data_IF_928626912063
#
_entry.id   IF_928626912063
#
_cell.length_a   1.000
_cell.length_b   1.000
_cell.length_c   1.000
_cell.angle_alpha   90.00
_cell.angle_beta   90.00
_cell.angle_gamma   90.00
#
_symmetry.space_group_name_H-M   'P 1'
#
loop_
_entity.id
_entity.type
_entity.pdbx_description
1 polymer ?
#
# COMPACT_ATOMS: atom_id res chain seq x y z
N UNK A 1 10.89 11.79 -24.62
CA UNK A 1 9.19 10.99 -24.11
C UNK A 1 10.15 10.61 -22.52
N UNK A 2 9.47 10.95 -21.71
CA UNK A 2 9.80 10.68 -20.33
C UNK A 2 9.10 9.26 -19.93
N UNK A 3 9.89 8.25 -19.35
CA UNK A 3 9.98 6.89 -19.40
C UNK A 3 8.42 6.70 -18.71
N UNK A 4 7.70 5.92 -18.73
CA UNK A 4 6.80 5.47 -17.93
C UNK A 4 6.46 5.35 -16.70
N UNK A 5 6.33 5.22 -15.70
CA UNK A 5 6.20 4.79 -13.92
C UNK A 5 6.16 3.28 -14.27
N UNK A 6 6.81 2.57 -13.71
CA UNK A 6 6.14 1.13 -13.45
C UNK A 6 5.78 0.33 -12.22
N UNK A 7 4.45 -0.49 -12.10
CA UNK A 7 3.98 -0.72 -11.60
C UNK A 7 4.25 -2.06 -11.05
N UNK A 8 5.23 -2.67 -10.07
CA UNK A 8 5.25 -3.77 -9.96
C UNK A 8 4.60 -4.79 -9.49
N UNK A 9 4.01 -6.04 -10.24
CA UNK A 9 2.76 -6.86 -9.35
C UNK A 9 3.67 -8.48 -9.54
N UNK A 10 3.86 -8.92 -7.96
CA UNK A 10 4.58 -9.72 -7.85
C UNK A 10 3.39 -11.15 -8.17
N UNK A 11 3.26 -12.05 -8.40
CA UNK A 11 2.22 -12.52 -9.18
C UNK A 11 2.46 -14.32 -8.21
N UNK A 12 1.54 -14.92 -7.93
CA UNK A 12 2.11 -16.31 -7.74
C UNK A 12 0.73 -17.17 -8.26
N UNK A 13 -0.08 -16.67 -8.95
CA UNK A 13 -1.15 -16.87 -10.45
C UNK A 13 -2.16 -17.45 -9.06
N UNK A 14 -2.49 -17.04 -7.72
CA UNK A 14 -3.77 -17.49 -6.49
C UNK A 14 -4.82 -16.51 -7.43
N UNK A 15 -5.68 -16.44 -6.58
CA UNK A 15 -7.04 -15.62 -7.13
C UNK A 15 -6.53 -14.15 -6.19
N UNK A 16 -5.93 -14.48 -5.16
CA UNK A 16 -5.00 -12.93 -4.61
C UNK A 16 -4.19 -12.05 -5.37
N UNK A 17 -3.47 -13.15 -6.09
CA UNK A 17 -2.71 -12.38 -7.16
C UNK A 17 -3.44 -12.22 -7.86
N UNK A 18 -4.59 -12.77 -8.53
CA UNK A 18 -5.44 -11.70 -9.62
C UNK A 18 -6.18 -10.64 -9.01
N UNK A 19 -6.43 -10.58 -8.32
CA UNK A 19 -7.04 -8.93 -7.81
C UNK A 19 -5.61 -8.35 -7.69
N UNK A 20 -4.50 -8.77 -7.26
CA UNK A 20 -3.41 -7.23 -7.52
C UNK A 20 -3.33 -6.84 -8.59
N UNK A 21 -3.13 -7.80 -9.77
CA UNK A 21 -2.80 -7.84 -11.20
C UNK A 21 -4.61 -6.94 -11.76
N UNK A 22 -5.52 -7.17 -11.09
CA UNK A 22 -6.32 -6.07 -11.29
C UNK A 22 -6.53 -4.97 -11.13
N UNK A 23 -5.96 -5.05 -10.06
CA UNK A 23 -5.94 -3.59 -9.43
C UNK A 23 -4.42 -2.59 -10.04
N UNK A 24 -3.87 -3.23 -9.97
CA UNK A 24 -2.60 -2.62 -11.35
C UNK A 24 -3.20 -2.39 -12.82
N UNK A 25 -3.92 -3.10 -13.05
CA UNK A 25 -4.57 -2.99 -14.27
C UNK A 25 -5.13 -1.80 -14.30
N UNK A 26 -6.28 -1.17 -13.09
CA UNK A 26 -6.73 0.06 -13.07
C UNK A 26 -5.93 1.00 -13.01
N UNK A 27 -5.22 0.84 -11.69
CA UNK A 27 -4.33 1.89 -11.66
C UNK A 27 -3.05 2.39 -12.71
N UNK A 28 -2.94 1.84 -13.28
CA UNK A 28 -2.11 1.76 -14.44
C UNK A 28 -2.44 2.34 -15.93
N UNK A 29 -3.88 2.48 -15.67
CA UNK A 29 -4.88 3.21 -17.01
C UNK A 29 -5.12 4.72 -16.53
N UNK A 30 -4.89 4.40 -15.11
CA UNK A 30 -5.35 5.97 -14.51
C UNK A 30 -3.69 6.94 -13.98
N UNK A 31 -2.79 6.08 -13.68
CA UNK A 31 -1.53 7.05 -14.06
C UNK A 31 -0.68 6.75 -15.25
N UNK A 32 -1.00 6.27 -16.11
CA UNK A 32 -0.31 5.88 -17.69
C UNK A 32 1.09 5.06 -17.14
N UNK A 33 0.82 4.31 -16.61
CA UNK A 33 1.90 3.45 -16.07
C UNK A 33 1.87 2.48 -16.86
N UNK A 34 2.86 1.71 -17.00
CA UNK A 34 3.56 0.30 -17.08
C UNK A 34 3.57 -0.71 -15.97
N UNK A 35 2.62 -1.88 -16.45
CA UNK A 35 2.62 -3.28 -15.01
C UNK A 35 4.26 -3.89 -15.72
N UNK A 36 4.81 -4.82 -14.60
CA UNK A 36 5.78 -5.42 -14.45
C UNK A 36 5.37 -6.43 -13.43
N UNK A 37 4.85 -7.61 -14.04
CA UNK A 37 4.67 -8.78 -13.53
C UNK A 37 6.03 -9.63 -13.10
N UNK A 38 6.11 -10.18 -11.83
CA UNK A 38 7.04 -10.65 -11.55
C UNK A 38 6.63 -12.14 -10.69
N UNK A 39 7.00 -13.34 -10.37
CA UNK A 39 7.17 -14.34 -9.98
C UNK A 39 8.21 -15.05 -9.97
N UNK A 40 8.26 -15.31 -8.61
CA UNK A 40 9.64 -16.02 -8.09
C UNK A 40 9.43 -17.06 -7.83
N UNK A 41 10.71 -18.32 -8.33
CA UNK A 41 10.57 -19.69 -8.10
C UNK A 41 11.74 -20.13 -7.14
N UNK A 42 11.73 -20.85 -6.44
CA UNK A 42 12.71 -21.29 -6.03
C UNK A 42 13.31 -22.83 -6.28
N UNK A 43 13.27 -23.31 -7.78
CA UNK A 43 14.19 -24.13 -8.22
C UNK A 43 13.56 -24.03 -9.72
N UNK A 44 15.10 -24.03 -10.52
CA UNK A 44 15.34 -23.73 -11.78
C UNK A 44 13.87 -24.57 -12.71
N UNK A 45 13.85 -25.48 -12.09
CA UNK A 45 12.75 -26.31 -13.22
C UNK A 45 11.35 -26.04 -13.23
N UNK A 46 11.05 -25.23 -12.73
CA UNK A 46 9.81 -24.51 -12.57
C UNK A 46 9.84 -23.36 -13.14
N UNK A 47 10.84 -22.99 -13.73
CA UNK A 47 10.87 -21.62 -14.39
C UNK A 47 10.16 -21.47 -15.62
N UNK A 48 10.10 -22.42 -16.49
CA UNK A 48 9.40 -22.60 -17.41
C UNK A 48 8.08 -22.48 -17.79
N UNK A 49 7.66 -23.16 -16.63
CA UNK A 49 5.56 -23.29 -16.48
C UNK A 49 5.86 -21.40 -16.14
N UNK A 50 6.43 -20.70 -14.85
CA UNK A 50 6.03 -19.67 -14.63
C UNK A 50 5.94 -19.04 -15.64
N UNK A 51 7.57 -19.01 -16.86
CA UNK A 51 7.40 -18.17 -18.03
C UNK A 51 6.13 -18.39 -18.89
N UNK A 52 5.37 -19.38 -19.13
CA UNK A 52 3.94 -20.14 -19.77
C UNK A 52 3.36 -18.80 -19.57
N UNK A 53 3.32 -19.20 -17.61
CA UNK A 53 2.10 -18.12 -17.23
C UNK A 53 1.76 -17.09 -17.05
N UNK A 54 3.21 -16.44 -17.21
CA UNK A 54 3.25 -15.06 -17.19
C UNK A 54 2.82 -14.49 -18.61
N UNK A 55 3.72 -15.10 -19.52
CA UNK A 55 3.52 -14.67 -21.09
C UNK A 55 1.79 -14.77 -21.42
N UNK A 56 1.04 -15.64 -20.66
CA UNK A 56 -0.58 -15.52 -21.23
C UNK A 56 -1.44 -14.98 -20.61
N UNK A 57 -0.82 -14.18 -18.88
CA UNK A 57 -1.27 -12.54 -18.46
C UNK A 57 -0.48 -11.47 -19.25
N UNK A 58 0.82 -11.83 -19.86
CA UNK A 58 1.02 -10.72 -20.12
C UNK A 58 -0.75 -10.41 -21.42
N UNK A 59 -0.09 -11.19 -22.55
CA UNK A 59 -1.39 -11.65 -23.45
C UNK A 59 -2.52 -11.01 -22.97
N UNK A 60 -3.19 -11.08 -22.00
CA UNK A 60 -4.45 -10.82 -21.88
C UNK A 60 -4.43 -9.23 -21.24
N UNK A 61 -3.46 -8.92 -20.33
CA UNK A 61 -3.13 -7.00 -20.45
C UNK A 61 -3.12 -6.83 -21.79
N UNK A 62 -2.31 -7.00 -22.67
CA UNK A 62 -2.35 -6.06 -23.96
C UNK A 62 -3.60 -6.45 -24.81
N UNK A 63 -4.47 -7.16 -24.28
CA UNK A 63 -5.71 -7.42 -25.16
C UNK A 63 -6.52 -5.72 -24.42
N UNK A 64 -6.50 -5.53 -23.32
CA UNK A 64 -7.04 -3.99 -22.58
C UNK A 64 -6.00 -2.96 -22.66
N UNK A 65 -5.07 -3.17 -23.69
CA UNK A 65 -4.69 -1.87 -24.03
C UNK A 65 -3.44 -1.75 -22.66
N UNK A 66 -3.15 -2.62 -21.83
CA UNK A 66 -2.38 -2.04 -21.28
C UNK A 66 -0.52 -2.25 -21.78
N UNK A 67 0.12 -1.89 -21.21
CA UNK A 67 1.90 -2.17 -21.80
C UNK A 67 2.28 -2.65 -20.51
N UNK A 68 2.82 -4.01 -21.02
CA UNK A 68 3.80 -4.80 -19.45
C UNK A 68 4.31 -5.99 -20.02
N UNK A 69 5.74 -5.90 -19.34
CA UNK A 69 6.05 -6.99 -19.08
C UNK A 69 6.44 -7.83 -17.96
N UNK A 70 7.10 -9.09 -18.31
CA UNK A 70 6.93 -9.89 -17.11
C UNK A 70 8.78 -10.54 -16.48
N UNK A 71 8.59 -10.50 -15.44
CA UNK A 71 9.93 -11.70 -15.18
C UNK A 71 10.15 -13.05 -14.32
N UNK A 72 10.89 -13.72 -14.59
CA UNK A 72 11.18 -14.69 -13.55
C UNK A 72 11.91 -14.48 -12.78
N UNK A 73 12.04 -14.51 -11.41
CA UNK A 73 13.85 -14.35 -10.71
C UNK A 73 13.65 -15.85 -10.17
N UNK A 74 14.94 -16.09 -9.99
CA UNK A 74 15.26 -17.45 -8.93
C UNK A 74 15.68 -16.67 -7.57
N UNK A 75 14.76 -17.33 -6.56
CA UNK A 75 15.32 -16.97 -5.22
C UNK A 75 14.19 -17.23 -4.05
N UNK A 76 13.93 -16.15 -3.45
CA UNK A 76 12.58 -16.02 -1.91
C UNK A 76 12.25 -14.34 -2.35
N UNK A 77 10.63 -14.78 -2.12
CA UNK A 77 9.86 -13.78 -2.68
C UNK A 77 10.00 -12.30 -1.14
N UNK A 78 10.83 -13.08 0.08
CA UNK A 78 10.93 -11.90 1.02
C UNK A 78 11.85 -11.40 0.92
N UNK A 79 13.16 -11.82 0.29
CA UNK A 79 14.20 -10.83 -0.22
C UNK A 79 14.57 -10.30 -1.42
N UNK A 80 14.23 -10.77 -2.34
CA UNK A 80 14.05 -10.48 -3.81
C UNK A 80 12.95 -9.28 -4.44
N UNK A 81 11.94 -9.09 -3.60
CA UNK A 81 11.15 -8.33 -4.29
C UNK A 81 11.64 -6.81 -4.36
N UNK A 82 11.92 -6.72 -3.34
CA UNK A 82 12.44 -4.86 -2.71
C UNK A 82 13.83 -4.72 -4.31
N UNK A 83 14.73 -5.97 -4.22
CA UNK A 83 15.70 -5.76 -5.46
C UNK A 83 15.13 -5.95 -6.84
N UNK A 84 14.20 -7.05 -7.34
CA UNK A 84 14.04 -6.25 -8.39
C UNK A 84 12.64 -5.20 -8.84
N UNK A 85 12.15 -4.92 -7.52
CA UNK A 85 11.57 -3.09 -7.64
C UNK A 85 12.75 -2.08 -8.09
N UNK A 86 13.53 -2.05 -7.27
CA UNK A 86 14.96 -1.01 -7.90
C UNK A 86 15.52 -1.53 -9.10
N UNK A 87 15.67 -2.63 -9.55
CA UNK A 87 16.39 -2.58 -11.09
C UNK A 87 15.22 -2.35 -11.80
N UNK A 88 13.90 -2.45 -11.97
CA UNK A 88 13.31 -2.24 -12.90
C UNK A 88 12.55 -0.84 -12.50
N UNK A 89 13.21 0.60 -11.61
CA UNK A 89 12.57 1.71 -11.19
C UNK A 89 11.26 1.80 -11.03
N UNK A 90 10.72 0.53 -9.79
CA UNK A 90 9.49 0.47 -9.88
C UNK A 90 9.22 1.56 -9.26
N UNK A 91 7.77 1.90 -9.17
CA UNK A 91 7.23 2.97 -8.55
C UNK A 91 6.41 3.26 -7.15
N UNK A 92 5.85 1.60 -7.73
CA UNK A 92 4.88 1.28 -6.68
C UNK A 92 4.84 -0.18 -6.89
N UNK A 93 4.54 -0.96 -5.86
CA UNK A 93 4.01 -2.66 -5.92
C UNK A 93 2.75 -2.94 -5.01
N UNK A 94 2.32 -3.07 -6.22
CA UNK A 94 0.89 -4.40 -5.69
C UNK A 94 0.54 -6.02 -6.12
N UNK A 95 0.36 -5.96 -4.44
CA UNK A 95 0.58 -7.03 -3.88
C UNK A 95 -0.64 -7.66 -3.33
N UNK A 96 -1.12 -9.04 -3.24
CA UNK A 96 -1.62 -9.61 -2.41
C UNK A 96 -1.42 -10.17 -1.36
N UNK A 97 -2.13 -10.52 -0.06
CA UNK A 97 -1.93 -10.66 1.25
C UNK A 97 -1.65 -12.55 0.88
N UNK A 98 -1.93 -13.20 0.39
CA UNK A 98 -2.22 -14.38 0.65
C UNK A 98 -1.17 -14.66 -0.73
N UNK A 99 -0.35 -15.91 -0.54
CA UNK A 99 0.14 -16.25 -2.11
C UNK A 99 0.52 -18.14 -1.76
N UNK A 100 0.38 -18.55 -0.13
CA UNK A 100 1.00 -19.99 -0.36
C UNK A 100 -0.27 -20.57 0.18
N UNK A 101 -0.77 -21.89 -0.51
CA UNK A 101 -1.73 -22.79 -0.08
C UNK A 101 -1.74 -23.31 1.30
N UNK A 102 -2.43 -23.05 2.15
CA UNK A 102 -2.47 -23.72 3.49
C UNK A 102 -2.13 -22.57 4.76
N UNK A 103 -1.86 -21.61 4.34
CA UNK A 103 -1.82 -20.34 5.51
C UNK A 103 -2.86 -19.53 5.73
N UNK A 104 -3.78 -19.90 6.33
CA UNK A 104 -4.70 -19.20 6.43
C UNK A 104 -5.13 -17.96 7.66
N UNK A 105 -4.12 -18.61 8.87
CA UNK A 105 -3.89 -17.86 10.03
C UNK A 105 -2.82 -16.81 10.45
N UNK A 106 -1.91 -16.40 9.18
CA UNK A 106 -0.68 -15.47 9.22
C UNK A 106 -0.48 -14.49 8.10
N UNK A 107 -1.59 -13.62 8.16
CA UNK A 107 -1.87 -13.06 6.61
C UNK A 107 -1.05 -11.80 6.71
N UNK A 108 -1.15 -11.03 8.09
CA UNK A 108 -0.44 -9.74 7.90
C UNK A 108 1.35 -9.71 7.98
N UNK A 109 2.02 -10.92 9.03
CA UNK A 109 3.29 -10.81 9.00
C UNK A 109 4.16 -11.22 8.08
N UNK A 110 3.62 -12.31 6.88
CA UNK A 110 4.39 -12.91 5.61
C UNK A 110 4.44 -11.24 4.51
N UNK A 111 3.44 -10.95 4.42
CA UNK A 111 3.43 -9.23 3.64
C UNK A 111 3.89 -8.50 4.14
N UNK A 112 4.47 -8.10 5.75
CA UNK A 112 4.84 -7.26 6.44
C UNK A 112 6.56 -7.34 6.16
N UNK A 113 7.03 -8.95 6.54
CA UNK A 113 8.25 -9.41 6.07
C UNK A 113 8.70 -8.60 4.30
N UNK A 114 7.96 -9.07 3.75
CA UNK A 114 8.45 -8.32 1.77
C UNK A 114 8.39 -6.71 2.11
N UNK A 115 7.22 -6.28 2.57
CA UNK A 115 7.18 -4.86 2.54
C UNK A 115 8.37 -4.44 3.21
N UNK A 116 8.80 -4.54 4.41
CA UNK A 116 9.77 -4.26 5.21
C UNK A 116 11.09 -3.98 4.38
N UNK A 117 11.54 -4.69 3.52
CA UNK A 117 12.81 -4.73 2.35
C UNK A 117 12.61 -4.31 0.99
N UNK A 118 11.73 -3.42 1.25
CA UNK A 118 11.56 -2.34 0.00
C UNK A 118 11.15 -0.80 0.47
N UNK A 119 12.18 0.30 -0.33
CA UNK A 119 12.20 1.16 -0.23
C UNK A 119 10.75 1.85 -1.59
N UNK A 120 10.23 1.31 -2.06
CA UNK A 120 8.84 1.32 -2.77
C UNK A 120 8.30 0.74 -2.17
N UNK A 121 6.82 1.96 -2.13
CA UNK A 121 6.03 1.83 -1.58
C UNK A 121 5.13 0.85 -1.80
N UNK A 122 4.10 0.11 -1.00
CA UNK A 122 2.88 -1.12 -1.42
C UNK A 122 1.59 -0.68 -1.34
N UNK A 123 0.85 -0.75 -2.51
CA UNK A 123 -0.55 -1.26 -2.42
C UNK A 123 -1.05 -2.97 -2.18
N UNK A 124 -1.10 -3.33 -0.35
CA UNK A 124 -1.69 -4.67 -0.13
C UNK A 124 -3.42 -4.75 -0.47
N UNK A 125 -3.24 -5.74 -1.24
CA UNK A 125 -4.96 -5.87 -1.60
C UNK A 125 -5.37 -7.74 -1.15
N UNK A 126 -6.92 -7.53 -1.00
CA UNK A 126 -7.15 -8.73 -0.54
C UNK A 126 -8.14 -9.19 -1.72
N UNK A 127 -9.01 -9.46 -1.75
CA UNK A 127 -10.31 -10.16 -2.88
C UNK A 127 -11.26 -9.30 -2.78
N UNK A 128 -11.44 -7.56 -2.23
CA UNK A 128 -12.53 -7.09 -3.02
C UNK A 128 -12.28 -6.01 -4.24
N UNK A 129 -12.73 -5.80 -5.09
CA UNK A 129 -12.12 -5.19 -6.36
C UNK A 129 -12.33 -4.22 -6.17
N UNK A 130 -11.44 -3.29 -6.72
CA UNK A 130 -11.19 -2.02 -6.90
C UNK A 130 -12.53 -1.17 -7.21
N UNK A 131 -13.18 -0.13 -6.90
CA UNK A 131 -14.28 0.40 -7.76
C UNK A 131 -13.34 1.55 -9.11
N UNK A 132 -14.81 0.92 -9.47
CA UNK A 132 -14.55 2.34 -11.35
C UNK A 132 -13.86 3.93 -11.01
N UNK A 133 -14.36 4.33 -10.06
CA UNK A 133 -14.05 5.74 -9.50
C UNK A 133 -12.58 5.64 -8.90
N UNK A 134 -12.04 4.59 -8.70
CA UNK A 134 -10.74 4.58 -7.94
C UNK A 134 -10.69 5.08 -6.20
N UNK A 135 -10.08 5.63 -5.51
CA UNK A 135 -10.00 6.05 -4.83
C UNK A 135 -10.47 7.05 -4.21
N UNK A 136 -11.77 7.50 -3.35
CA UNK A 136 -12.23 8.51 -3.55
C UNK A 136 -12.74 8.74 -1.88
N UNK A 137 -12.26 7.77 -0.87
CA UNK A 137 -12.23 7.90 0.38
C UNK A 137 -11.21 7.13 0.66
N UNK A 138 -10.36 8.17 1.58
CA UNK A 138 -8.96 7.49 1.59
C UNK A 138 -8.59 7.71 3.35
N UNK A 139 -8.47 6.97 4.44
CA UNK A 139 -8.46 6.64 5.95
C UNK A 139 -7.04 6.72 6.28
N UNK A 140 -6.58 7.66 7.47
CA UNK A 140 -5.33 7.91 7.68
C UNK A 140 -4.94 7.91 9.40
N UNK A 141 -4.59 6.68 9.72
CA UNK A 141 -4.33 7.14 11.22
C UNK A 141 -2.98 8.20 11.52
N UNK A 142 -3.61 8.54 12.60
CA UNK A 142 -2.13 9.71 13.08
C UNK A 142 -1.81 9.36 14.42
N UNK A 143 -0.76 9.39 15.01
CA UNK A 143 -0.14 9.07 16.10
C UNK A 143 0.60 10.67 16.29
N UNK A 144 1.95 9.95 17.63
CA UNK A 144 2.58 10.99 17.84
C UNK A 144 3.95 11.55 17.10
N UNK A 145 3.85 10.15 16.54
CA UNK A 145 5.68 10.13 15.30
C UNK A 145 5.44 11.38 14.49
N UNK A 146 6.79 11.18 14.29
CA UNK A 146 6.85 12.55 13.00
C UNK A 146 6.91 12.29 11.69
N UNK A 147 7.14 10.48 11.41
CA UNK A 147 7.22 9.93 10.53
C UNK A 147 5.90 10.00 9.58
N UNK A 148 4.71 10.17 10.42
CA UNK A 148 2.98 10.20 10.03
C UNK A 148 2.85 11.07 9.17
N UNK A 149 3.82 12.04 8.86
CA UNK A 149 3.73 13.22 8.13
C UNK A 149 4.08 12.88 6.75
N UNK A 150 4.87 11.55 6.54
CA UNK A 150 5.39 10.84 5.42
C UNK A 150 3.87 10.48 4.84
N UNK A 151 3.14 9.52 5.44
CA UNK A 151 1.81 9.00 5.17
C UNK A 151 0.64 10.34 4.94
N UNK A 152 0.43 11.31 5.60
CA UNK A 152 -0.44 12.43 5.14
C UNK A 152 -0.05 12.93 4.23
N UNK A 153 1.47 12.98 3.73
CA UNK A 153 1.82 13.25 2.67
C UNK A 153 1.45 12.52 1.27
N UNK A 154 1.21 11.46 1.51
CA UNK A 154 1.16 10.58 0.39
C UNK A 154 -0.42 10.37 0.42
N UNK A 155 -1.11 10.35 1.28
CA UNK A 155 -2.97 10.67 1.21
C UNK A 155 -3.28 11.51 0.22
N UNK A 156 -2.40 12.75 0.72
CA UNK A 156 -2.66 14.34 0.22
C UNK A 156 -2.58 13.77 -1.82
N UNK A 157 -1.79 13.31 -1.88
CA UNK A 157 -0.93 12.98 -3.28
C UNK A 157 -2.16 12.38 -4.03
N UNK A 158 -1.82 11.17 -3.16
CA UNK A 158 -3.06 10.23 -3.94
C UNK A 158 -4.58 11.13 -3.96
N UNK A 159 -5.27 11.80 -2.98
CA UNK A 159 -6.23 12.34 -2.49
C UNK A 159 -6.46 13.18 -3.76
N UNK A 160 -5.48 14.37 -3.90
CA UNK A 160 -5.60 15.10 -5.02
C UNK A 160 -5.71 15.13 -6.60
N UNK A 161 -4.93 12.92 -6.68
CA UNK A 161 -4.80 12.71 -7.72
C UNK A 161 -6.33 12.26 -8.04
N UNK A 162 -6.72 11.28 -7.01
CA UNK A 162 -8.47 10.78 -7.37
C UNK A 162 -9.22 11.87 -6.91
N UNK A 163 -9.36 13.01 -6.71
CA UNK A 163 -10.25 13.70 -6.36
C UNK A 163 -11.07 13.42 -4.82
N UNK A 164 -10.16 12.69 -3.56
CA UNK A 164 -10.73 11.72 -2.54
C UNK A 164 -10.67 12.79 -1.50
N UNK A 165 -11.72 12.30 -0.25
CA UNK A 165 -11.88 12.66 0.53
C UNK A 165 -10.82 11.98 1.90
N UNK A 166 -9.85 12.88 2.46
CA UNK A 166 -9.46 11.68 3.70
C UNK A 166 -9.81 12.20 4.66
N UNK A 167 -9.70 11.04 5.64
CA UNK A 167 -10.26 10.59 7.05
C UNK A 167 -9.08 10.66 7.67
N UNK A 168 -8.92 11.27 9.32
CA UNK A 168 -8.23 11.45 9.76
C UNK A 168 -8.31 10.83 10.82
N UNK A 169 -7.54 9.59 11.13
CA UNK A 169 -8.22 9.02 12.84
C UNK A 169 -6.95 9.15 13.64
N UNK A 170 -7.22 9.59 14.81
CA UNK A 170 -6.20 9.72 15.73
C UNK A 170 -6.69 8.91 17.46
N UNK A 171 -5.70 8.49 17.71
CA UNK A 171 -6.36 7.76 19.33
C UNK A 171 -6.37 9.12 20.67
N UNK A 172 -7.46 9.22 21.01
CA UNK A 172 -7.89 9.84 22.20
C UNK A 172 -7.05 9.37 23.29
N UNK A 173 -6.01 10.42 23.57
CA UNK A 173 -4.68 10.07 24.44
C UNK A 173 -5.08 10.87 25.70
N UNK A 174 -4.96 9.92 26.50
CA UNK A 174 -4.87 10.85 28.10
C UNK A 174 -3.71 11.19 29.11
N UNK A 175 -2.52 10.65 28.42
CA UNK A 175 -1.15 11.25 28.82
C UNK A 175 -1.33 13.15 28.10
N UNK A 176 -0.97 13.63 28.75
CA UNK A 176 -0.70 15.15 28.30
C UNK A 176 0.44 15.29 27.74
N UNK A 177 1.25 14.84 27.50
CA UNK A 177 2.68 14.71 26.55
C UNK A 177 2.33 14.10 25.45
N UNK A 178 1.43 13.39 25.12
CA UNK A 178 1.45 12.53 24.30
C UNK A 178 0.70 12.68 23.30
N UNK A 179 -0.51 13.26 23.81
CA UNK A 179 -1.43 13.81 23.40
C UNK A 179 -0.75 15.31 22.91
N UNK A 180 -0.77 16.05 23.63
CA UNK A 180 -0.19 17.37 22.52
C UNK A 180 0.86 17.71 21.51
N UNK A 181 1.72 15.62 21.46
CA UNK A 181 2.12 15.55 20.48
C UNK A 181 1.53 15.21 19.08
N UNK A 182 0.40 14.51 19.42
CA UNK A 182 -0.70 14.14 18.76
C UNK A 182 -1.63 15.46 18.04
N UNK A 183 -1.55 16.46 19.08
CA UNK A 183 -2.19 17.47 18.75
C UNK A 183 -1.46 18.39 17.83
N UNK A 184 0.18 18.45 17.81
CA UNK A 184 1.05 18.88 17.23
C UNK A 184 0.78 18.58 15.22
N UNK A 185 1.22 16.87 15.03
CA UNK A 185 0.57 16.24 13.61
C UNK A 185 -0.48 16.75 13.11
N UNK A 186 -1.93 16.65 13.87
CA UNK A 186 -3.28 17.19 13.27
C UNK A 186 -3.17 18.33 12.61
N UNK A 187 -3.18 19.60 13.02
CA UNK A 187 -2.68 21.13 12.29
C UNK A 187 -2.25 21.09 11.48
N UNK A 188 -0.92 20.15 11.45
CA UNK A 188 0.20 19.78 10.03
C UNK A 188 -0.51 19.13 8.96
N UNK A 189 -1.56 18.30 8.94
CA UNK A 189 -2.01 17.36 8.31
C UNK A 189 -3.27 18.46 7.82
N UNK A 190 -3.87 18.90 8.69
CA UNK A 190 -5.25 20.06 8.35
C UNK A 190 -4.64 21.25 6.82
N UNK A 191 -3.31 22.00 7.47
CA UNK A 191 -3.03 22.85 6.65
C UNK A 191 -2.40 22.32 5.53
N UNK A 192 -1.99 21.26 5.28
CA UNK A 192 -1.35 20.39 3.97
C UNK A 192 -2.74 20.19 3.25
N UNK A 193 -3.89 19.74 3.81
CA UNK A 193 -4.57 20.00 2.78
C UNK A 193 -5.84 20.81 2.71
N UNK A 194 -5.45 21.65 3.46
CA UNK A 194 -6.53 23.02 3.47
C UNK A 194 -5.62 23.70 1.94
N UNK A 195 -4.56 23.93 2.18
CA UNK A 195 -3.64 24.33 0.88
C UNK A 195 -3.50 24.04 0.20
N UNK A 196 -3.83 22.60 -0.81
CA UNK A 196 -3.97 21.59 -1.30
C UNK A 196 -5.20 21.51 -1.76
N UNK A 197 -6.93 22.24 -1.14
CA UNK A 197 -7.57 22.23 -1.67
C UNK A 197 -8.76 20.51 -1.38
N UNK A 198 -7.98 19.83 -0.32
CA UNK A 198 -8.23 18.64 -0.05
C UNK A 198 -9.39 18.38 0.60
N UNK A 199 -10.82 17.90 0.26
CA UNK A 199 -11.77 17.61 1.42
C UNK A 199 -10.87 16.60 2.60
N UNK A 200 -11.43 17.09 3.81
CA UNK A 200 -11.02 15.81 5.39
C UNK A 200 -12.25 16.42 5.41
N UNK A 201 -11.85 15.18 6.96
CA UNK A 201 -12.31 15.27 8.18
C UNK A 201 -11.76 14.52 9.15
N UNK A 202 -12.07 14.71 10.81
CA UNK A 202 -11.32 14.10 11.63
C UNK A 202 -12.03 13.98 12.82
N UNK A 203 -11.42 12.71 13.13
CA UNK A 203 -12.33 11.48 14.43
C UNK A 203 -11.48 11.04 15.13
N UNK A 204 -11.56 11.34 16.47
CA UNK A 204 -10.84 10.80 17.44
C UNK A 204 -12.04 9.41 17.64
N UNK A 205 -10.59 8.48 18.12
CA UNK A 205 -11.20 6.70 18.69
C UNK A 205 -10.12 6.42 19.94
N UNK A 206 -11.20 5.91 20.56
CA UNK A 206 -9.78 5.35 22.13
C UNK A 206 -9.40 4.69 21.59
N UNK A 207 -7.92 4.71 22.60
CA UNK A 207 -6.50 4.01 22.37
C UNK A 207 -7.29 2.34 22.51
N UNK A 208 -8.23 2.01 23.18
CA UNK A 208 -8.42 0.67 23.77
C UNK A 208 -9.04 0.02 22.29
N UNK A 209 -8.32 -0.88 21.73
CA UNK A 209 -8.55 -1.90 20.41
C UNK A 209 -8.74 -0.93 19.55
N UNK A 210 -8.19 0.75 19.54
CA UNK A 210 -7.90 0.89 18.40
C UNK A 210 -7.90 0.54 16.81
N UNK A 211 -7.31 -0.56 16.63
CA UNK A 211 -6.73 -1.26 15.19
C UNK A 211 -8.11 -1.84 14.64
N UNK A 212 -9.05 -2.44 15.73
CA UNK A 212 -10.22 -2.81 15.19
C UNK A 212 -11.31 -1.89 14.69
N UNK A 213 -11.27 -0.45 15.96
CA UNK A 213 -12.09 0.11 15.71
C UNK A 213 -11.81 1.08 14.69
N UNK A 214 -11.04 1.37 14.06
CA UNK A 214 -10.34 2.08 12.94
C UNK A 214 -11.01 0.74 11.77
N UNK A 215 -10.49 -0.15 11.66
CA UNK A 215 -10.98 -0.68 11.03
C UNK A 215 -12.63 -0.83 10.63
N UNK A 216 -13.31 -0.73 11.09
CA UNK A 216 -14.65 -0.82 11.53
C UNK A 216 -15.23 0.31 11.33
N UNK A 217 -14.64 1.65 11.76
CA UNK A 217 -14.72 2.90 10.91
C UNK A 217 -14.32 3.20 9.24
N UNK A 218 -13.37 2.56 9.22
CA UNK A 218 -13.14 2.65 8.07
C UNK A 218 -13.91 1.70 6.57
N UNK A 219 -14.52 0.65 7.46
CA UNK A 219 -15.60 -0.02 6.72
C UNK A 219 -17.07 0.69 6.68
N UNK A 220 -17.41 1.51 8.08
CA UNK A 220 -18.39 2.20 7.89
C UNK A 220 -18.32 3.11 6.75
N UNK A 221 -17.11 4.25 6.68
CA UNK A 221 -16.78 5.08 5.61
C UNK A 221 -17.14 4.92 4.49
N UNK A 222 -16.97 3.08 4.47
CA UNK A 222 -16.91 2.79 2.60
C UNK A 222 -15.61 3.08 2.03
N UNK A 223 -14.49 3.57 3.03
CA UNK A 223 -12.98 3.24 2.69
C UNK A 223 -12.34 2.37 1.15
N UNK A 224 -12.05 3.49 0.77
CA UNK A 224 -11.54 2.58 -0.65
C UNK A 224 -9.65 2.45 -0.45
N UNK A 225 -9.68 3.00 0.46
CA UNK A 225 -7.97 2.85 0.39
C UNK A 225 -7.29 3.20 1.77
N UNK A 226 -6.80 2.83 2.61
CA UNK A 226 -6.29 2.86 4.35
C UNK A 226 -4.69 3.19 3.98
N UNK A 227 -4.22 4.47 4.62
CA UNK A 227 -2.91 4.41 4.56
C UNK A 227 -2.00 4.78 5.50
N UNK A 228 -0.87 3.68 5.59
CA UNK A 228 0.03 3.69 7.00
C UNK A 228 1.25 3.82 6.33
N UNK A 229 2.21 4.03 7.64
CA UNK A 229 3.51 4.00 7.49
C UNK A 229 3.98 2.67 8.17
N UNK A 230 5.38 2.32 7.77
CA UNK A 230 6.04 1.07 8.41
C UNK A 230 6.85 1.43 8.99
N UNK A 231 7.21 1.30 10.21
CA UNK A 231 8.11 2.31 11.25
C UNK A 231 8.41 1.06 11.70
N UNK A 232 10.07 0.41 10.70
CA UNK A 232 10.95 -0.56 11.34
C UNK A 232 11.84 -0.41 12.61
N UNK A 233 11.90 0.24 13.52
CA UNK A 233 12.57 0.89 14.74
C UNK A 233 12.09 0.96 15.95
N UNK A 234 10.22 0.94 15.58
CA UNK A 234 9.82 0.75 16.78
C UNK A 234 8.72 -0.59 16.65
N UNK A 235 9.58 -1.93 17.24
CA UNK A 235 9.09 -3.11 17.75
C UNK A 235 7.83 -2.75 18.87
N UNK A 236 7.18 -1.68 19.30
CA UNK A 236 6.40 -0.94 20.15
C UNK A 236 5.58 0.13 19.38
N UNK A 237 4.81 -0.34 18.38
CA UNK A 237 3.98 0.70 17.74
C UNK A 237 3.12 1.46 18.75
N UNK A 238 3.01 2.79 18.74
CA UNK A 238 1.58 3.50 19.94
C UNK A 238 0.14 2.56 19.62
N UNK A 239 -0.15 2.40 18.46
CA UNK A 239 -1.49 1.57 18.41
C UNK A 239 -1.18 -0.15 18.89
N UNK A 240 0.04 -0.25 19.37
CA UNK A 240 0.24 -2.15 19.97
C UNK A 240 0.95 -2.74 18.81
N UNK A 241 1.63 -3.68 19.09
CA UNK A 241 2.54 -4.31 18.10
C UNK A 241 2.46 -5.31 17.09
N UNK A 242 0.73 -5.09 16.70
CA UNK A 242 0.33 -6.32 15.97
C UNK A 242 -0.71 -5.15 15.12
N UNK A 243 0.02 -3.73 15.21
CA UNK A 243 -1.08 -2.29 14.65
C UNK A 243 -1.23 -2.88 12.94
N UNK A 244 0.21 -2.69 12.21
CA UNK A 244 0.29 -2.99 11.10
C UNK A 244 -0.32 -4.20 10.01
N UNK A 245 0.10 -5.39 10.96
CA UNK A 245 0.29 -6.63 10.87
C UNK A 245 -2.00 -6.32 10.61
N UNK A 246 -2.60 -6.00 11.96
CA UNK A 246 -4.02 -6.10 11.46
C UNK A 246 -4.72 -5.24 10.69
N UNK A 247 -3.87 -4.16 10.24
CA UNK A 247 -4.42 -3.25 9.23
C UNK A 247 -4.27 -3.66 7.56
N UNK A 248 -3.04 -4.36 7.88
CA UNK A 248 -2.64 -5.18 6.34
C UNK A 248 -3.69 -6.39 6.34
N UNK A 249 -3.79 -7.23 7.35
CA UNK A 249 -4.74 -8.42 6.89
C UNK A 249 -6.46 -7.92 7.32
N UNK A 250 -6.65 -6.57 7.32
CA UNK A 250 -8.44 -6.17 7.64
C UNK A 250 -9.35 -6.84 6.96
N UNK A 251 -10.39 -7.61 8.18
CA UNK A 251 -11.52 -8.02 7.64
C UNK A 251 -12.65 -7.26 6.95
N UNK A 252 -12.43 -6.30 6.76
CA UNK A 252 -13.14 -5.09 5.68
C UNK A 252 -12.59 -5.23 3.87
N UNK A 253 -11.51 -6.05 4.05
CA UNK A 253 -10.68 -6.19 2.64
C UNK A 253 -10.11 -4.91 2.01
N UNK A 254 -10.07 -3.99 3.10
CA UNK A 254 -10.03 -2.26 2.47
C UNK A 254 -8.44 -2.51 1.89
N UNK A 255 -7.76 -2.10 0.59
CA UNK A 255 -6.60 -2.05 0.16
C UNK A 255 -5.73 -0.76 1.51
N UNK A 256 -4.57 -1.65 1.34
CA UNK A 256 -3.63 -0.94 1.97
C UNK A 256 -2.54 -0.31 1.60
N UNK A 257 -2.14 0.97 1.44
CA UNK A 257 -0.45 1.41 1.22
C UNK A 257 -0.34 1.58 2.46
N UNK A 258 1.00 0.80 1.92
CA UNK A 258 2.19 0.72 3.66
C UNK A 258 3.18 1.40 2.60
N UNK A 259 3.85 2.71 3.60
CA UNK A 259 4.91 3.45 3.27
C UNK A 259 6.47 2.72 4.11
N UNK A 260 7.19 2.86 3.76
CA UNK A 260 8.43 2.23 4.55
C UNK A 260 9.04 3.72 5.06
N UNK A 261 9.65 3.88 6.40
CA UNK A 261 9.62 5.07 6.57
C UNK A 261 11.36 5.41 6.22
N UNK A 262 11.90 6.40 5.25
CA UNK A 262 12.68 6.65 4.49
C UNK A 262 13.65 7.37 5.21
N UNK A 263 14.80 6.85 6.13
CA UNK A 263 16.16 7.73 6.83
C UNK A 263 16.25 9.02 5.96
N UNK A 264 16.53 8.93 4.74
CA UNK A 264 16.87 10.13 4.04
C UNK A 264 16.05 11.38 3.51
N UNK A 265 16.31 12.24 3.83
CA UNK A 265 15.42 14.07 2.82
C UNK A 265 15.13 14.04 1.69
N UNK A 266 15.47 12.99 0.67
CA UNK A 266 15.05 12.97 -0.40
C UNK A 266 13.81 12.31 -0.91
N UNK A 267 13.01 13.50 -0.48
CA UNK A 267 11.20 13.36 -0.58
C UNK A 267 10.87 12.52 -1.86
N UNK A 268 10.85 10.87 -1.53
CA UNK A 268 9.51 10.24 -2.11
C UNK A 268 8.67 11.15 -2.47
N UNK A 269 7.86 11.56 -3.68
CA UNK A 269 6.63 12.16 -3.74
C UNK A 269 5.98 11.12 -4.91
N UNK A 270 4.86 11.03 -4.24
CA UNK A 270 3.70 10.11 -5.19
C UNK A 270 3.72 10.88 -7.11
N UNK A 271 3.49 12.27 -6.54
CA UNK A 271 3.36 12.85 -7.91
C UNK A 271 5.39 13.33 -8.53
N UNK A 272 6.19 12.83 -7.94
CA UNK A 272 7.35 12.58 -8.39
C UNK A 272 7.50 11.10 -9.56
N UNK A 273 6.21 10.11 -8.63
CA UNK A 273 6.26 9.18 -9.54
C UNK A 273 5.56 8.99 -10.37
N UNK A 274 4.31 9.68 -10.81
CA UNK A 274 3.12 9.66 -11.72
C UNK A 274 2.97 10.90 -12.10
N UNK A 275 3.28 11.90 -11.80
CA UNK A 275 3.18 13.25 -12.31
C UNK A 275 3.88 13.96 -13.59
#
# INVERSE_FOLDING_TARGET
MMKKPVILVPTDFTPVGDSAVAYATQLSKILDAKIELLHVVAKEKDAPMAKSALEAEIGRLEKRQIEASAHVEMGNIFDDIGKVADRQEARLIVMGTHGVKGMQHVMGSKALKVITNSDVPFIVVQKKPMKEAGFKTIIIPVDFNQEVKQSIKYAWEIGKYFDAKIHIVYVKEKDPFIAAKIEHNIPYAQELLEENGVAYSITGIDKKDFANEFIDLSAKLDADLITIINNHENIFTYFGGSFEQTIIGNKAEIPVLVINQIASKSAYSFSIYFG
#
